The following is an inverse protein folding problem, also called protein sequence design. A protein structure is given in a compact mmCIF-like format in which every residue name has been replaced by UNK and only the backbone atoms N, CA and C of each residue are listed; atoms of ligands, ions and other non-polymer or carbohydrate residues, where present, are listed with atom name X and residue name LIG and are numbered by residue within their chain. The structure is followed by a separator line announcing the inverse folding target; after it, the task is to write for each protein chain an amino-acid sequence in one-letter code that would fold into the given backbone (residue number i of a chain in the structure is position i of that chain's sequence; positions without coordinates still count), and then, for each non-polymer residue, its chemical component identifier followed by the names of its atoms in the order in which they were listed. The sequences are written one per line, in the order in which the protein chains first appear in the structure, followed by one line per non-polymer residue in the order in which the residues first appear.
data_IF_414660176437
#
_entry.id   IF_414660176437
#
_cell.length_a   1.000
_cell.length_b   1.000
_cell.length_c   1.000
_cell.angle_alpha   90.00
_cell.angle_beta   90.00
_cell.angle_gamma   90.00
#
_symmetry.space_group_name_H-M   'P 1'
#
loop_
_entity.id
_entity.type
_entity.pdbx_description
1 polymer ?
#
# COMPACT_ATOMS: atom_id res chain seq x y z
N UNK A 1 0.34 -12.45 23.58
CA UNK A 1 0.93 -12.81 22.35
C UNK A 1 1.52 -11.11 21.75
N UNK A 2 2.09 -11.35 21.35
CA UNK A 2 3.52 -9.74 21.20
C UNK A 2 2.93 -9.73 19.56
N UNK A 3 1.66 -9.39 19.10
CA UNK A 3 2.22 -9.42 17.44
C UNK A 3 2.90 -8.09 17.18
N UNK A 4 3.36 -8.11 15.98
CA UNK A 4 4.24 -7.28 15.85
C UNK A 4 4.08 -7.09 13.85
N UNK A 5 4.21 -6.31 13.12
CA UNK A 5 4.06 -5.83 11.87
C UNK A 5 5.63 -5.65 11.49
N UNK A 6 6.30 -6.81 10.72
CA UNK A 6 7.57 -6.18 10.60
C UNK A 6 7.67 -5.45 9.63
N UNK A 7 8.89 -4.14 9.23
CA UNK A 7 9.23 -3.79 8.58
C UNK A 7 9.00 -4.35 6.95
N UNK A 8 8.46 -3.56 5.89
CA UNK A 8 7.89 -4.15 4.53
C UNK A 8 9.64 -4.33 4.08
N UNK A 9 10.83 -4.09 4.64
CA UNK A 9 12.28 -4.66 4.19
C UNK A 9 12.65 -5.50 4.85
N UNK A 10 11.67 -6.56 5.59
CA UNK A 10 12.08 -7.89 6.36
C UNK A 10 11.64 -8.70 5.35
N UNK A 11 12.36 -10.01 5.55
CA UNK A 11 12.33 -11.19 4.74
C UNK A 11 10.61 -11.56 4.18
N UNK A 12 10.61 -11.56 3.01
CA UNK A 12 9.39 -12.24 2.27
C UNK A 12 9.68 -13.58 2.25
N UNK A 13 7.96 -14.53 2.14
CA UNK A 13 7.58 -15.30 1.79
C UNK A 13 6.99 -15.64 0.46
N UNK A 14 6.38 -14.59 0.06
CA UNK A 14 5.49 -14.22 -1.03
C UNK A 14 5.40 -12.69 -0.77
N UNK A 15 4.75 -12.32 -2.27
CA UNK A 15 3.66 -11.33 -2.21
C UNK A 15 2.13 -11.50 -3.02
N UNK A 16 1.72 -11.17 -2.26
CA UNK A 16 -0.15 -11.36 -2.62
C UNK A 16 -0.51 -9.91 -3.33
N UNK A 17 -1.36 -10.82 -4.62
CA UNK A 17 -2.03 -9.72 -5.53
C UNK A 17 -3.17 -10.02 -5.72
N UNK A 18 -4.56 -8.99 -6.14
CA UNK A 18 -5.96 -9.42 -6.60
C UNK A 18 -5.79 -8.88 -8.40
N UNK A 19 -6.21 -10.00 -8.97
CA UNK A 19 -6.63 -9.77 -10.78
C UNK A 19 -7.59 -8.97 -11.02
N UNK A 20 -7.42 -8.22 -11.83
CA UNK A 20 -8.39 -6.80 -12.34
C UNK A 20 -9.55 -7.75 -12.76
N UNK A 21 -10.67 -7.38 -11.86
CA UNK A 21 -12.12 -7.74 -12.64
C UNK A 21 -13.46 -6.56 -13.41
N UNK A 22 -14.10 -7.28 -13.79
CA UNK A 22 -15.11 -6.26 -14.39
C UNK A 22 -15.70 -5.50 -13.53
N UNK A 23 -15.83 -4.57 -13.30
CA UNK A 23 -16.51 -3.37 -11.91
C UNK A 23 -16.68 -1.78 -12.63
N UNK A 24 -17.09 -0.74 -11.74
CA UNK A 24 -16.69 0.25 -11.64
C UNK A 24 -15.42 0.64 -11.93
N UNK A 25 -14.16 0.07 -10.83
CA UNK A 25 -12.77 0.71 -11.19
C UNK A 25 -12.30 0.17 -12.18
N UNK A 26 -12.64 -0.96 -12.68
CA UNK A 26 -12.16 -1.18 -13.96
C UNK A 26 -12.55 -0.42 -15.14
N UNK A 27 -13.66 0.13 -15.41
CA UNK A 27 -14.11 1.20 -16.61
C UNK A 27 -14.91 -0.10 -17.26
N UNK A 28 -15.37 0.56 -18.30
CA UNK A 28 -16.50 0.24 -19.22
C UNK A 28 -15.92 0.18 -20.37
N UNK A 29 -14.48 0.80 -20.53
CA UNK A 29 -14.19 1.00 -21.57
C UNK A 29 -12.79 -0.36 -22.02
N UNK A 30 -13.33 -0.74 -22.97
CA UNK A 30 -12.29 -2.15 -23.35
C UNK A 30 -11.17 -1.66 -23.46
N UNK A 31 -10.54 -0.50 -24.21
CA UNK A 31 -8.90 -0.44 -24.64
C UNK A 31 -8.72 -0.33 -22.79
N UNK A 32 -9.06 0.35 -21.82
CA UNK A 32 -8.59 1.13 -20.45
C UNK A 32 -8.86 -0.12 -20.02
N UNK A 33 -9.45 -0.92 -20.44
CA UNK A 33 -9.44 -2.24 -19.31
C UNK A 33 -8.25 -3.24 -19.51
N UNK A 34 -7.94 -3.34 -21.04
CA UNK A 34 -6.88 -4.03 -21.23
C UNK A 34 -5.36 -3.91 -20.88
N UNK A 35 -5.46 -2.20 -20.56
CA UNK A 35 -4.47 -2.05 -20.03
C UNK A 35 -4.28 -1.81 -18.60
N UNK A 36 -5.49 -1.85 -17.77
CA UNK A 36 -5.17 -2.30 -16.27
C UNK A 36 -4.70 -3.77 -16.12
N UNK A 37 -5.21 -4.71 -16.87
CA UNK A 37 -4.86 -5.85 -17.12
C UNK A 37 -3.59 -5.76 -17.18
N UNK A 38 -2.94 -5.34 -18.75
CA UNK A 38 -1.44 -5.77 -18.56
C UNK A 38 -0.89 -5.06 -17.74
N UNK A 39 -1.32 -4.05 -17.21
CA UNK A 39 -0.37 -3.50 -15.91
C UNK A 39 -0.03 -3.88 -14.37
N UNK A 40 -1.54 -5.06 -14.11
CA UNK A 40 -1.38 -5.56 -12.83
C UNK A 40 -0.33 -6.72 -13.26
N UNK A 41 -0.59 -7.59 -14.31
CA UNK A 41 0.31 -8.16 -15.11
C UNK A 41 1.72 -8.32 -15.16
N UNK A 42 2.16 -6.85 -15.69
CA UNK A 42 3.36 -6.22 -15.95
C UNK A 42 3.98 -6.12 -13.99
N UNK A 43 3.25 -5.83 -13.16
CA UNK A 43 3.88 -5.31 -11.68
C UNK A 43 3.86 -7.37 -11.48
N UNK A 44 3.30 -8.13 -11.29
CA UNK A 44 3.40 -9.42 -10.82
C UNK A 44 4.40 -9.59 -11.44
N UNK A 45 4.46 -9.76 -12.66
CA UNK A 45 5.94 -10.69 -13.56
C UNK A 45 7.23 -9.85 -13.00
N UNK A 46 7.27 -8.92 -12.79
CA UNK A 46 8.46 -7.62 -11.92
C UNK A 46 8.50 -8.60 -10.84
N UNK A 47 7.72 -8.68 -9.97
CA UNK A 47 8.02 -9.14 -8.93
C UNK A 47 8.46 -10.81 -8.38
N UNK A 48 7.56 -11.60 -9.46
CA UNK A 48 8.03 -12.80 -9.63
C UNK A 48 9.32 -13.27 -10.05
N UNK A 49 10.36 -12.04 -10.41
CA UNK A 49 12.12 -12.19 -10.44
C UNK A 49 12.20 -12.11 -9.42
N UNK A 50 12.18 -11.77 -7.93
CA UNK A 50 12.55 -11.74 -6.75
C UNK A 50 11.84 -12.48 -5.68
N UNK A 51 10.75 -12.97 -5.69
CA UNK A 51 10.23 -13.87 -5.01
C UNK A 51 8.42 -14.29 -5.46
N UNK A 52 8.34 -15.19 -4.83
CA UNK A 52 6.99 -15.58 -4.89
C UNK A 52 5.58 -15.28 -5.22
N UNK A 53 4.78 -14.78 -6.50
CA UNK A 53 3.76 -14.45 -6.31
C UNK A 53 2.54 -15.36 -6.08
N UNK A 54 1.30 -14.44 -5.51
CA UNK A 54 0.14 -15.44 -5.51
C UNK A 54 -0.86 -14.73 -5.91
N UNK A 55 -1.72 -14.83 -6.86
CA UNK A 55 -2.79 -14.16 -7.30
C UNK A 55 -4.09 -14.50 -7.11
N UNK A 56 -4.90 -13.61 -6.47
CA UNK A 56 -6.53 -13.60 -6.17
C UNK A 56 -6.77 -13.79 -7.56
N UNK A 57 -7.55 -14.65 -7.81
CA UNK A 57 -8.62 -14.31 -9.28
C UNK A 57 -9.97 -14.51 -8.92
N UNK A 58 -11.01 -13.57 -9.82
CA UNK A 58 -12.03 -13.74 -9.32
C UNK A 58 -12.64 -14.88 -10.29
N UNK A 59 -13.30 -15.80 -9.96
CA UNK A 59 -13.59 -17.01 -10.90
C UNK A 59 -14.32 -16.46 -12.69
N UNK A 60 -14.52 -15.27 -12.55
CA UNK A 60 -14.90 -14.84 -13.62
C UNK A 60 -13.84 -14.92 -14.95
N UNK A 61 -12.73 -14.63 -14.48
CA UNK A 61 -11.67 -13.75 -14.78
C UNK A 61 -10.49 -14.80 -14.81
N UNK A 62 -11.08 -16.31 -14.50
CA UNK A 62 -9.95 -17.60 -14.27
C UNK A 62 -9.18 -17.76 -16.04
N UNK A 63 -9.95 -17.57 -16.80
CA UNK A 63 -9.42 -18.01 -18.33
C UNK A 63 -8.46 -16.80 -18.74
N UNK A 64 -8.57 -15.29 -18.33
CA UNK A 64 -8.07 -14.32 -18.76
C UNK A 64 -6.52 -14.41 -18.29
N UNK A 65 -6.63 -14.66 -16.62
CA UNK A 65 -5.71 -14.79 -15.75
C UNK A 65 -4.46 -15.57 -15.82
N UNK A 66 -5.07 -17.26 -16.06
CA UNK A 66 -4.23 -17.82 -16.95
C UNK A 66 -3.43 -17.63 -18.14
N UNK A 67 -4.33 -17.13 -18.93
CA UNK A 67 -3.32 -16.23 -20.16
C UNK A 67 -2.35 -15.60 -19.90
N UNK A 68 -2.30 -14.53 -19.50
CA UNK A 68 -1.34 -13.60 -19.33
C UNK A 68 -0.70 -13.51 -17.80
N UNK A 69 -1.59 -14.48 -16.91
CA UNK A 69 -0.22 -14.89 -15.70
C UNK A 69 0.54 -15.56 -15.92
N UNK A 70 0.38 -16.80 -16.56
CA UNK A 70 1.49 -18.10 -17.11
C UNK A 70 1.28 -18.52 -15.90
N UNK A 71 2.51 -19.48 -15.96
CA UNK A 71 2.99 -20.68 -14.90
C UNK A 71 3.51 -19.91 -13.59
N UNK A 72 4.26 -19.01 -13.40
CA UNK A 72 5.34 -18.02 -12.77
C UNK A 72 4.80 -17.53 -11.73
N UNK A 73 3.56 -17.33 -11.68
CA UNK A 73 2.12 -16.60 -10.83
C UNK A 73 1.24 -17.88 -10.34
N UNK A 74 1.61 -18.27 -9.28
CA UNK A 74 0.23 -19.08 -8.42
C UNK A 74 -1.06 -18.12 -9.01
N UNK A 75 -1.94 -19.19 -8.78
CA UNK A 75 -2.96 -17.98 -9.33
C UNK A 75 -4.17 -19.52 -7.99
N UNK A 76 -5.30 -18.61 -7.45
CA UNK A 76 -5.84 -18.86 -6.74
C UNK A 76 -7.44 -18.53 -6.49
N UNK A 77 -8.23 -18.92 -6.82
CA UNK A 77 -9.57 -18.41 -6.87
C UNK A 77 -10.43 -17.92 -5.80
N UNK A 78 -10.78 -16.94 -5.38
CA UNK A 78 -12.26 -16.27 -4.97
C UNK A 78 -12.68 -14.96 -5.16
N UNK A 79 -14.24 -15.06 -5.07
CA UNK A 79 -14.81 -14.01 -5.42
C UNK A 79 -14.23 -12.33 -4.88
N UNK A 80 -14.53 -12.04 -5.69
CA UNK A 80 -14.06 -10.36 -5.52
C UNK A 80 -15.06 -9.17 -5.95
N UNK A 81 -14.97 -7.99 -5.60
CA UNK A 81 -15.48 -6.74 -6.09
C UNK A 81 -14.57 -5.76 -6.56
N UNK A 82 -13.48 -5.91 -5.64
CA UNK A 82 -12.29 -4.88 -6.46
C UNK A 82 -10.79 -5.64 -6.19
N UNK A 83 -9.82 -5.04 -6.34
CA UNK A 83 -8.53 -5.59 -7.08
C UNK A 83 -7.64 -4.69 -6.26
N UNK A 84 -7.67 -3.99 -5.29
CA UNK A 84 -6.60 -3.54 -4.25
C UNK A 84 -6.28 -4.33 -3.20
N UNK A 85 -5.16 -4.88 -2.96
CA UNK A 85 -5.01 -6.58 -2.24
C UNK A 85 -4.66 -5.49 -1.43
N UNK A 86 -3.74 -4.42 -0.91
CA UNK A 86 -3.30 -3.75 -0.20
C UNK A 86 -4.44 -3.32 1.13
N UNK A 87 -5.35 -3.19 0.12
CA UNK A 87 -6.53 -2.45 1.54
C UNK A 87 -7.20 -3.58 2.35
N UNK A 88 -7.79 -4.69 0.96
CA UNK A 88 -8.86 -5.81 1.58
C UNK A 88 -8.41 -7.05 2.06
N UNK A 89 -6.61 -6.99 1.56
CA UNK A 89 -5.97 -8.08 2.08
C UNK A 89 -5.74 -8.05 3.72
N UNK A 90 -5.17 -9.22 4.17
CA UNK A 90 -4.42 -9.16 5.55
C UNK A 90 -3.55 -8.03 5.80
N UNK A 91 -3.12 -7.57 7.00
CA UNK A 91 -2.38 -7.14 7.26
C UNK A 91 -0.99 -8.11 8.19
N UNK A 92 -0.09 -8.51 7.42
CA UNK A 92 0.50 -9.58 8.52
C UNK A 92 1.39 -9.59 9.44
N UNK A 93 0.90 -10.08 10.57
CA UNK A 93 2.16 -9.76 11.78
C UNK A 93 2.92 -11.40 12.25
N UNK A 94 4.17 -11.23 12.76
CA UNK A 94 4.47 -12.22 13.77
C UNK A 94 4.43 -12.01 15.32
N UNK A 95 4.26 -13.34 15.60
CA UNK A 95 4.53 -13.36 17.02
C UNK A 95 6.34 -13.37 17.96
N UNK A 96 6.78 -12.07 18.44
CA UNK A 96 7.95 -11.99 18.59
C UNK A 96 8.15 -13.47 19.75
N UNK A 97 6.68 -13.47 20.74
CA UNK A 97 7.11 -14.42 21.81
C UNK A 97 6.95 -16.31 21.07
N UNK A 98 6.51 -16.14 19.57
CA UNK A 98 5.71 -17.89 19.64
C UNK A 98 6.85 -17.69 17.68
N UNK A 99 7.78 -17.95 17.84
CA UNK A 99 9.14 -17.55 16.39
C UNK A 99 8.14 -18.79 15.86
N UNK A 100 7.43 -18.60 14.71
CA UNK A 100 7.46 -19.33 13.22
C UNK A 100 5.90 -19.09 12.92
N UNK A 101 5.61 -18.19 14.14
CA UNK A 101 3.74 -17.86 14.12
C UNK A 101 3.30 -16.92 13.40
N UNK A 102 2.86 -17.09 12.26
CA UNK A 102 2.11 -15.86 11.33
C UNK A 102 1.04 -15.71 11.67
N UNK A 103 0.49 -14.15 12.23
CA UNK A 103 -0.84 -13.75 12.08
C UNK A 103 -1.47 -12.90 11.06
N UNK A 104 -2.59 -13.15 11.12
CA UNK A 104 -3.34 -12.23 9.83
C UNK A 104 -4.29 -11.09 10.68
N UNK A 105 -4.30 -9.81 10.37
CA UNK A 105 -5.42 -9.33 11.29
C UNK A 105 -6.06 -8.54 9.88
N UNK A 106 -7.52 -8.99 10.15
CA UNK A 106 -8.25 -9.09 8.98
C UNK A 106 -9.39 -7.66 9.98
N UNK A 107 -9.17 -6.35 9.09
CA UNK A 107 -9.47 -5.31 9.77
C UNK A 107 -10.87 -5.25 9.30
N UNK A 108 -11.61 -4.73 9.48
CA UNK A 108 -13.02 -4.64 9.10
C UNK A 108 -13.38 -3.26 7.66
N UNK A 109 -13.30 -4.04 6.56
CA UNK A 109 -13.10 -3.39 5.10
C UNK A 109 -14.88 -2.97 4.76
N UNK A 110 -14.82 -1.53 4.54
CA UNK A 110 -16.24 -1.60 3.73
C UNK A 110 -15.99 -0.39 2.74
N UNK A 111 -15.04 -1.02 1.79
CA UNK A 111 -14.81 -0.06 0.86
C UNK A 111 -13.88 1.49 0.59
N UNK A 112 -13.75 1.94 1.58
CA UNK A 112 -13.14 3.40 1.87
C UNK A 112 -14.04 4.15 2.76
N UNK A 113 -14.80 3.82 3.18
CA UNK A 113 -15.81 4.49 3.83
C UNK A 113 -17.33 4.50 3.22
N UNK A 114 -17.61 3.26 2.72
CA UNK A 114 -18.57 3.42 1.71
C UNK A 114 -19.64 4.40 0.86
N UNK A 115 -18.81 4.45 -0.04
CA UNK A 115 -19.30 5.31 -1.06
C UNK A 115 -20.31 5.08 -1.81
N UNK A 116 -21.47 5.86 -2.95
CA UNK A 116 -22.33 4.88 -3.06
C UNK A 116 -21.83 4.09 -4.59
N UNK A 117 -20.50 4.41 -4.85
CA UNK A 117 -19.98 3.89 -6.32
C UNK A 117 -19.36 2.29 -5.83
N UNK A 118 -18.87 2.42 -4.21
CA UNK A 118 -18.23 0.80 -4.43
C UNK A 118 -18.69 -0.35 -4.08
N UNK A 119 -18.48 -1.54 -4.65
CA UNK A 119 -18.94 -2.86 -4.35
C UNK A 119 -17.71 -3.36 -3.23
N UNK A 120 -17.82 -4.02 -2.19
CA UNK A 120 -17.00 -4.43 -1.05
C UNK A 120 -17.19 -5.71 -0.46
N UNK A 121 -18.62 -6.21 -0.58
CA UNK A 121 -18.72 -6.96 -0.03
C UNK A 121 -17.51 -8.39 0.18
N UNK A 122 -17.33 -9.03 -0.99
CA UNK A 122 -17.08 -10.01 -1.39
C UNK A 122 -15.27 -9.91 -0.93
N UNK A 123 -15.05 -8.59 -1.10
CA UNK A 123 -13.32 -8.37 -1.13
C UNK A 123 -13.32 -8.10 0.44
N UNK A 124 -14.15 -7.74 1.35
CA UNK A 124 -14.06 -7.89 3.03
C UNK A 124 -13.98 -9.16 3.12
N UNK A 125 -13.90 -10.38 2.65
CA UNK A 125 -13.54 -11.59 2.88
C UNK A 125 -12.49 -12.15 2.84
N UNK A 126 -11.71 -11.42 1.95
CA UNK A 126 -9.75 -11.82 1.39
C UNK A 126 -9.00 -11.82 2.52
N UNK A 127 -9.13 -11.11 2.96
CA UNK A 127 -7.88 -11.13 4.15
C UNK A 127 -8.19 -12.60 5.12
N UNK A 128 -9.92 -12.74 5.32
CA UNK A 128 -9.90 -14.44 6.16
C UNK A 128 -9.40 -15.66 5.46
N UNK A 129 -9.63 -15.21 3.65
CA UNK A 129 -9.69 -16.51 3.11
C UNK A 129 -8.09 -16.59 3.02
N UNK A 130 -7.63 -15.30 2.74
CA UNK A 130 -6.02 -15.91 2.69
C UNK A 130 -5.11 -16.33 3.42
N UNK A 131 -5.51 -15.90 5.57
CA UNK A 131 -5.09 -16.19 6.22
C UNK A 131 -5.08 -18.01 6.56
N UNK A 132 -6.90 -18.44 6.06
CA UNK A 132 -6.48 -19.28 5.99
C UNK A 132 -5.98 -20.58 4.99
N UNK A 133 -5.90 -20.01 3.96
CA UNK A 133 -4.31 -20.55 3.25
C UNK A 133 -3.30 -20.46 3.07
N UNK A 134 -2.56 -19.74 3.95
CA UNK A 134 -1.26 -19.35 4.68
C UNK A 134 -1.30 -20.43 6.16
N UNK A 135 -2.41 -20.69 6.55
CA UNK A 135 -2.16 -21.67 7.98
C UNK A 135 -2.00 -20.23 9.28
N UNK A 136 -2.12 -18.81 9.00
CA UNK A 136 -1.82 -17.56 9.92
C UNK A 136 -3.31 -17.49 10.82
N UNK A 137 -2.64 -17.41 11.86
CA UNK A 137 -3.36 -16.81 13.08
C UNK A 137 -4.63 -16.15 13.01
N UNK A 138 -5.68 -15.93 12.67
CA UNK A 138 -6.66 -14.97 12.31
C UNK A 138 -6.95 -13.89 13.24
N UNK A 139 -6.72 -12.45 13.16
CA UNK A 139 -7.08 -11.62 14.09
C UNK A 139 -7.94 -10.41 13.73
N UNK A 140 -9.01 -10.84 14.25
CA UNK A 140 -9.99 -9.61 13.83
C UNK A 140 -9.77 -8.22 14.38
N UNK A 141 -10.32 -7.40 13.83
CA UNK A 141 -10.79 -6.51 14.16
C UNK A 141 -11.84 -5.14 13.92
N UNK A 142 -12.28 -4.60 14.75
CA UNK A 142 -13.67 -3.94 14.44
C UNK A 142 -13.37 -2.52 13.78
N UNK A 143 -11.92 -1.99 13.62
CA UNK A 143 -11.38 -0.98 13.04
C UNK A 143 -11.87 -0.82 11.80
N UNK A 144 -12.43 0.04 11.39
CA UNK A 144 -12.53 -0.20 9.56
C UNK A 144 -10.62 0.28 9.38
N UNK A 145 -10.16 0.06 8.61
CA UNK A 145 -8.64 0.05 8.20
C UNK A 145 -8.67 -0.68 7.00
N UNK A 146 -7.41 -0.16 6.25
CA UNK A 146 -7.27 -0.29 4.93
C UNK A 146 -5.40 -0.78 5.10
N UNK A 147 -4.86 -1.39 4.52
CA UNK A 147 -3.46 -1.22 4.59
C UNK A 147 -2.61 0.00 4.08
N UNK A 148 -3.04 0.27 3.25
CA UNK A 148 -2.50 1.69 2.65
C UNK A 148 -2.58 2.37 3.66
N UNK A 149 -3.56 2.43 4.34
CA UNK A 149 -3.90 3.72 5.45
C UNK A 149 -3.05 4.04 6.44
N UNK A 150 -2.15 2.55 7.28
CA UNK A 150 -0.97 2.29 8.05
C UNK A 150 1.01 2.43 7.27
N UNK A 151 1.85 2.84 7.68
CA UNK A 151 2.95 2.20 7.70
C UNK A 151 3.74 2.49 8.52
N UNK A 152 4.28 1.16 8.64
CA UNK A 152 4.80 0.43 10.06
C UNK A 152 6.87 0.60 9.40
N UNK A 153 7.47 0.98 10.95
CA UNK A 153 9.60 0.52 11.05
C UNK A 153 9.70 -0.76 11.46
N UNK A 154 8.83 -1.54 12.01
CA UNK A 154 8.46 -2.64 12.58
C UNK A 154 9.28 -2.56 13.92
N UNK A 155 9.32 -1.29 14.38
CA UNK A 155 9.87 -1.12 15.43
C UNK A 155 8.60 -0.58 16.63
N UNK A 156 7.49 -0.42 16.00
CA UNK A 156 6.57 -0.02 17.18
C UNK A 156 5.88 1.39 16.80
N UNK A 157 7.28 2.16 15.72
CA UNK A 157 6.38 2.76 14.82
C UNK A 157 5.03 2.88 14.09
N UNK A 158 4.30 4.03 13.78
CA UNK A 158 3.61 3.84 12.67
C UNK A 158 2.77 5.16 12.25
N UNK A 159 2.90 5.33 10.84
CA UNK A 159 2.36 6.86 10.50
C UNK A 159 1.13 6.31 9.42
N UNK A 160 0.39 7.14 9.98
CA UNK A 160 -1.14 7.41 9.97
C UNK A 160 -1.63 8.89 9.45
N UNK A 161 -2.72 8.71 8.83
CA UNK A 161 -3.53 10.24 8.55
C UNK A 161 -5.04 10.10 9.30
N UNK A 162 -5.06 11.65 9.70
CA UNK A 162 -6.35 12.04 10.56
C UNK A 162 -7.66 11.75 9.55
N UNK A 163 -7.33 12.47 8.35
CA UNK A 163 -8.26 12.00 7.12
C UNK A 163 -8.83 10.85 7.13
N UNK A 164 -8.18 9.33 7.45
CA UNK A 164 -8.52 8.32 7.63
C UNK A 164 -8.64 7.42 8.29
N UNK A 165 -8.27 7.57 9.09
CA UNK A 165 -8.31 6.87 10.86
C UNK A 165 -9.80 7.63 11.50
N UNK A 166 -9.78 8.49 10.91
CA UNK A 166 -11.03 9.30 11.99
C UNK A 166 -12.16 9.42 11.05
N UNK A 167 -11.75 9.09 10.12
CA UNK A 167 -12.81 9.36 8.82
C UNK A 167 -14.49 9.14 9.73
N UNK A 168 -15.43 9.53 9.78
CA UNK A 168 -16.92 9.66 10.21
C UNK A 168 -17.61 8.25 9.21
N UNK A 169 -17.43 8.03 8.00
CA UNK A 169 -17.65 7.00 7.48
C UNK A 169 -17.26 5.72 7.75
N UNK A 170 -15.58 5.83 7.99
CA UNK A 170 -15.00 4.00 8.25
C UNK A 170 -15.47 4.26 9.82
N UNK A 171 -15.12 4.81 10.73
CA UNK A 171 -15.12 5.33 12.46
C UNK A 171 -15.60 6.12 12.95
N UNK A 172 -16.49 5.98 13.13
CA UNK A 172 -17.77 6.78 13.42
C UNK A 172 -17.62 7.47 15.06
N UNK A 173 -16.97 6.59 15.90
CA UNK A 173 -17.24 6.77 17.22
C UNK A 173 -15.57 6.43 17.44
N UNK A 174 -14.72 6.93 16.70
CA UNK A 174 -12.96 6.52 17.24
C UNK A 174 -12.21 7.70 17.03
N UNK A 175 -11.54 7.90 18.38
CA UNK A 175 -10.82 9.21 18.75
C UNK A 175 -9.35 8.34 18.70
N UNK A 176 -8.32 9.11 18.69
CA UNK A 176 -6.53 8.57 18.57
C UNK A 176 -6.27 7.66 19.51
N UNK A 177 -7.30 7.70 20.32
CA UNK A 177 -6.29 6.65 21.74
C UNK A 177 -7.23 5.66 21.19
N UNK A 178 -8.27 5.53 20.78
CA UNK A 178 -8.86 3.83 20.39
C UNK A 178 -8.04 3.27 18.79
N UNK A 179 -7.91 4.24 18.37
CA UNK A 179 -6.99 3.92 16.83
C UNK A 179 -5.62 3.41 17.77
N UNK A 180 -5.38 3.87 18.18
CA UNK A 180 -3.77 3.71 19.25
C UNK A 180 -3.98 2.07 19.80
N UNK A 181 -4.99 2.40 20.71
CA UNK A 181 -5.21 0.79 21.56
C UNK A 181 -5.35 -0.15 20.29
N UNK A 182 -6.03 0.07 19.40
CA UNK A 182 -6.50 -1.12 18.26
C UNK A 182 -5.03 -1.80 17.68
N UNK A 183 -3.86 -0.46 17.01
CA UNK A 183 -3.15 -0.82 16.36
C UNK A 183 -1.69 -1.52 17.21
N UNK A 184 -1.76 -1.04 18.71
CA UNK A 184 -1.04 -1.50 19.76
C UNK A 184 -1.51 -3.41 19.70
N UNK A 185 -2.90 -3.48 20.00
CA UNK A 185 -3.19 -4.86 19.83
C UNK A 185 -2.83 -5.44 19.04
N UNK A 186 -2.68 -5.32 17.39
CA UNK A 186 -2.84 -5.69 16.31
C UNK A 186 -1.76 -6.21 15.99
N UNK A 187 -0.88 -4.61 15.47
CA UNK A 187 0.01 -4.94 14.77
C UNK A 187 1.35 -4.28 15.86
N UNK A 188 1.17 -4.32 16.90
CA UNK A 188 2.45 -3.91 17.97
C UNK A 188 2.69 -2.47 17.79
N UNK A 189 2.23 -1.52 17.42
CA UNK A 189 2.32 -0.24 17.39
C UNK A 189 2.54 0.63 18.32
N UNK A 190 3.63 1.16 19.19
CA UNK A 190 3.16 1.96 20.04
C UNK A 190 3.39 3.73 20.36
N UNK A 191 3.44 3.87 18.87
CA UNK A 191 3.87 4.91 18.67
C UNK A 191 3.62 5.46 17.42
N UNK A 192 2.34 6.51 17.71
CA UNK A 192 1.74 6.69 16.16
C UNK A 192 2.10 8.18 15.86
N UNK A 193 2.43 8.42 14.23
CA UNK A 193 3.09 9.62 14.07
C UNK A 193 1.46 10.03 12.94
N UNK A 194 0.91 10.91 13.83
CA UNK A 194 -0.25 11.40 13.02
C UNK A 194 -0.11 12.56 11.65
N UNK A 195 -0.21 12.11 10.71
CA UNK A 195 -0.41 13.07 9.81
C UNK A 195 -1.89 13.94 9.43
N UNK A 196 -1.66 15.16 8.88
CA UNK A 196 -2.84 15.80 9.13
C UNK A 196 -4.04 15.44 8.20
N UNK A 197 -2.79 14.97 6.88
CA UNK A 197 -4.18 14.77 5.80
C UNK A 197 -3.14 13.93 4.74
N UNK A 198 -3.52 13.64 3.86
CA UNK A 198 -2.53 12.98 2.35
C UNK A 198 -2.70 13.92 1.79
N UNK A 199 -2.25 13.24 -0.09
CA UNK A 199 -2.24 14.21 -1.11
C UNK A 199 -3.52 14.30 -1.75
N UNK A 200 -3.90 15.73 -2.30
CA UNK A 200 -4.91 16.64 -2.81
C UNK A 200 -5.82 15.59 -3.21
N UNK A 201 -5.31 14.62 -4.55
CA UNK A 201 -6.23 14.04 -5.68
C UNK A 201 -7.03 12.81 -4.55
N UNK A 202 -6.31 12.49 -3.85
CA UNK A 202 -6.64 11.11 -3.33
C UNK A 202 -8.14 11.57 -2.18
N UNK A 203 -8.48 12.85 -2.33
CA UNK A 203 -9.85 13.43 -1.92
C UNK A 203 -10.86 13.17 -3.14
N UNK A 204 -10.73 13.19 -4.26
CA UNK A 204 -11.27 13.03 -5.29
C UNK A 204 -11.99 11.67 -5.28
N UNK A 205 -13.57 11.09 -6.05
CA UNK A 205 -14.40 10.15 -5.91
C UNK A 205 -13.65 8.79 -5.39
N UNK A 206 -12.76 8.50 -6.67
CA UNK A 206 -11.85 7.29 -6.42
C UNK A 206 -10.88 7.37 -5.51
N UNK A 207 -10.39 8.17 -4.39
CA UNK A 207 -9.80 8.11 -3.82
C UNK A 207 -9.92 8.19 -2.13
N UNK A 208 -8.93 7.47 -1.33
CA UNK A 208 -9.06 7.04 -0.31
C UNK A 208 -9.00 7.40 0.86
N UNK A 209 -9.06 9.24 0.91
CA UNK A 209 -9.11 10.73 1.63
C UNK A 209 -8.17 10.41 2.35
N UNK A 210 -6.94 10.28 1.85
CA UNK A 210 -5.51 10.33 2.44
C UNK A 210 -4.58 9.29 2.67
N UNK A 211 -4.92 7.81 2.13
CA UNK A 211 -3.50 6.95 2.60
C UNK A 211 -2.21 7.59 2.78
N UNK A 212 -1.31 6.69 3.87
CA UNK A 212 0.06 7.75 4.16
C UNK A 212 0.61 6.19 3.00
N UNK A 213 0.24 5.89 2.33
CA UNK A 213 1.27 4.85 1.57
C UNK A 213 1.97 5.59 0.03
N UNK A 214 1.19 6.58 -0.52
CA UNK A 214 1.57 7.26 -1.39
C UNK A 214 2.17 9.00 -1.08
N UNK A 215 2.43 8.73 0.24
CA UNK A 215 2.45 10.60 1.37
C UNK A 215 4.04 9.78 1.82
N UNK A 216 4.44 8.91 2.31
CA UNK A 216 5.60 8.58 3.24
C UNK A 216 5.79 7.14 3.46
N UNK A 217 6.92 6.72 3.46
CA UNK A 217 7.26 5.32 3.72
C UNK A 217 8.52 5.40 5.17
N UNK A 218 8.72 4.63 5.48
CA UNK A 218 10.10 4.19 6.79
C UNK A 218 10.75 2.89 6.02
N UNK A 219 11.81 3.39 5.02
CA UNK A 219 12.63 2.36 4.53
C UNK A 219 14.06 1.51 5.72
N UNK A 220 14.01 1.81 6.53
CA UNK A 220 14.80 1.96 7.86
C UNK A 220 14.40 2.79 9.22
N UNK A 221 14.66 2.03 10.12
CA UNK A 221 14.23 2.89 11.12
C UNK A 221 15.46 3.84 11.69
N UNK A 222 14.22 5.00 11.94
CA UNK A 222 15.03 6.53 11.77
C UNK A 222 15.51 6.89 10.79
N UNK A 223 14.98 6.80 9.53
CA UNK A 223 15.24 7.59 8.25
C UNK A 223 13.48 6.88 7.55
N UNK A 224 13.11 8.44 6.88
CA UNK A 224 11.66 8.58 6.34
C UNK A 224 12.02 9.15 4.92
N UNK A 225 11.32 8.39 4.16
CA UNK A 225 10.82 8.75 2.51
C UNK A 225 9.96 9.82 2.63
N UNK A 226 10.02 10.91 1.89
CA UNK A 226 8.63 11.83 2.04
C UNK A 226 8.38 12.26 0.31
N UNK A 227 7.45 12.04 0.16
CA UNK A 227 6.82 12.30 -1.50
C UNK A 227 7.11 14.17 -1.20
N UNK A 228 7.91 15.24 -2.03
CA UNK A 228 8.16 15.74 -2.62
C UNK A 228 7.25 16.28 -3.72
N UNK A 229 6.41 17.45 -4.09
CA UNK A 229 6.12 18.17 -4.51
C UNK A 229 6.95 19.70 -5.03
N UNK A 230 7.46 19.68 -5.93
CA UNK A 230 8.95 20.96 -6.32
C UNK A 230 7.60 22.00 -6.75
N UNK A 231 6.68 22.08 -7.57
CA UNK A 231 6.01 22.67 -8.53
C UNK A 231 5.08 23.81 -7.48
N UNK A 232 5.26 24.89 -7.28
CA UNK A 232 4.30 26.17 -6.28
C UNK A 232 2.96 26.19 -7.09
N UNK A 233 3.02 25.69 -8.38
CA UNK A 233 1.65 25.88 -8.87
C UNK A 233 0.14 24.79 -8.81
N UNK A 234 1.14 23.30 -8.23
CA UNK A 234 0.13 21.94 -7.60
C UNK A 234 0.21 22.38 -6.66
N UNK A 235 -1.35 21.96 -5.83
CA UNK A 235 -1.76 22.07 -4.30
C UNK A 235 -1.37 21.24 -3.47
N UNK A 236 -0.38 20.05 -3.73
CA UNK A 236 0.81 19.23 -3.15
C UNK A 236 1.76 19.89 -2.25
N UNK A 237 2.45 21.12 -3.47
CA UNK A 237 3.70 21.61 -2.74
C UNK A 237 3.63 22.22 -1.31
N UNK A 238 2.10 22.58 -0.75
CA UNK A 238 1.85 23.12 0.10
C UNK A 238 1.56 21.89 1.11
N UNK A 239 1.14 20.73 1.09
CA UNK A 239 1.07 19.48 2.06
C UNK A 239 2.26 19.27 2.00
N UNK A 240 3.31 18.98 0.73
CA UNK A 240 4.82 18.59 1.11
C UNK A 240 5.51 19.02 2.31
N UNK A 241 5.63 20.22 2.12
CA UNK A 241 6.03 21.26 2.66
C UNK A 241 5.71 21.07 4.40
N UNK A 242 4.22 21.51 4.82
CA UNK A 242 3.33 21.04 6.20
C UNK A 242 4.01 19.88 6.66
N UNK A 243 3.77 18.52 5.63
CA UNK A 243 4.01 17.49 6.31
C UNK A 243 5.77 17.28 6.19
N UNK A 244 6.80 17.54 6.08
CA UNK A 244 8.38 17.42 6.14
C UNK A 244 8.37 18.50 7.31
N UNK A 245 7.55 19.34 7.98
CA UNK A 245 7.74 20.49 8.95
C UNK A 245 7.45 19.81 9.76
N UNK A 246 6.49 19.24 9.82
CA UNK A 246 5.66 17.96 10.98
C UNK A 246 6.38 16.98 11.40
N UNK A 247 6.90 16.30 10.30
CA UNK A 247 7.87 15.31 10.69
C UNK A 247 9.17 15.60 11.30
N UNK A 248 9.66 16.56 10.85
CA UNK A 248 11.21 17.56 11.21
C UNK A 248 11.07 17.41 13.18
N UNK A 249 9.78 17.68 13.70
CA UNK A 249 9.74 17.92 15.04
C UNK A 249 8.86 16.41 15.56
N UNK A 250 9.42 15.30 14.80
CA UNK A 250 9.00 14.06 15.36
C UNK A 250 9.91 13.29 15.60
N UNK A 251 9.71 12.22 16.58
CA UNK A 251 11.00 10.76 16.75
C UNK A 251 10.17 9.43 16.33
N UNK A 252 10.94 8.92 16.25
CA UNK A 252 10.29 7.39 16.39
C UNK A 252 10.58 6.68 17.77
N UNK A 253 9.31 5.62 18.02
CA UNK A 253 9.25 4.83 18.90
C UNK A 253 10.39 4.54 19.92
N UNK A 254 11.50 4.65 18.96
CA UNK A 254 13.11 4.28 19.93
C UNK A 254 13.50 6.26 20.38
N UNK A 255 12.81 7.04 20.03
CA UNK A 255 12.77 8.63 20.41
C UNK A 255 14.30 9.01 19.17
N UNK A 256 14.74 8.34 18.08
CA UNK A 256 15.60 8.61 16.93
C UNK A 256 15.04 10.15 16.27
N UNK A 257 15.51 11.13 16.00
CA UNK A 257 15.39 12.24 14.59
C UNK A 257 14.88 11.48 13.61
N UNK A 258 13.97 11.82 12.56
CA UNK A 258 14.22 11.05 11.45
C UNK A 258 15.09 11.71 10.22
N UNK A 259 15.88 10.91 9.72
CA UNK A 259 16.71 11.39 8.46
C UNK A 259 15.44 11.35 7.74
N UNK A 260 14.89 12.47 6.84
CA UNK A 260 14.04 12.86 5.96
C UNK A 260 14.88 12.80 4.85
N UNK A 261 14.31 12.06 3.97
CA UNK A 261 14.73 11.82 2.52
C UNK A 261 13.60 12.44 1.73
N UNK A 262 13.69 13.20 1.03
CA UNK A 262 12.75 14.22 0.03
C UNK A 262 13.09 13.02 -1.45
N UNK A 263 11.93 12.58 -1.63
CA UNK A 263 11.42 11.75 -3.51
C UNK A 263 10.81 12.57 -3.91
N UNK A 264 11.05 13.13 -4.94
CA UNK A 264 10.61 14.46 -5.27
C UNK A 264 9.18 13.66 -6.19
N UNK A 265 7.52 14.33 -6.62
CA UNK A 265 7.33 13.93 -7.36
C UNK A 265 7.44 13.80 -8.68
N UNK A 266 6.86 13.19 -9.64
CA UNK A 266 6.86 13.60 -11.21
C UNK A 266 6.73 14.73 -11.81
N UNK A 267 7.57 15.17 -13.08
CA UNK A 267 7.31 16.15 -13.42
C UNK A 267 5.83 16.70 -14.33
N UNK A 268 4.87 16.09 -14.44
CA UNK A 268 3.26 15.91 -15.04
C UNK A 268 2.75 16.71 -13.73
N UNK A 269 2.48 17.51 -13.86
CA UNK A 269 1.30 17.84 -12.91
C UNK A 269 -0.11 17.71 -12.58
N UNK A 270 -0.41 17.97 -14.37
CA UNK A 270 -2.07 17.14 -14.68
C UNK A 270 -2.40 16.20 -15.49
N UNK A 271 -3.23 16.07 -15.52
CA UNK A 271 -4.02 14.86 -16.80
C UNK A 271 -5.08 15.37 -17.30
N UNK A 272 -6.09 14.70 -17.72
CA UNK A 272 -7.53 15.35 -18.18
C UNK A 272 -8.45 16.18 -16.86
N UNK A 273 -8.35 15.18 -16.01
CA UNK A 273 -9.50 15.60 -14.58
C UNK A 273 -8.74 16.40 -13.73
N UNK A 274 -7.62 16.99 -13.66
CA UNK A 274 -7.09 17.42 -12.81
C UNK A 274 -5.41 17.54 -12.52
N UNK A 275 -5.46 17.85 -11.07
CA UNK A 275 -3.47 17.72 -10.67
C UNK A 275 -3.54 16.34 -10.69
N UNK A 276 -2.66 16.00 -10.78
CA UNK A 276 -2.10 13.84 -10.73
C UNK A 276 -1.59 14.09 -8.78
N UNK A 277 -1.84 12.75 -8.44
CA UNK A 277 -1.20 12.27 -7.32
C UNK A 277 -0.42 11.27 -7.34
N UNK A 278 0.42 11.50 -8.67
CA UNK A 278 1.52 10.50 -9.22
C UNK A 278 2.57 10.62 -7.98
N UNK A 279 2.70 9.58 -7.16
CA UNK A 279 3.70 9.38 -6.22
C UNK A 279 5.13 8.00 -6.73
N UNK A 280 6.16 8.50 -6.40
CA UNK A 280 7.03 7.25 -6.25
C UNK A 280 7.23 6.63 -5.06
N UNK A 281 6.34 6.83 -3.66
CA UNK A 281 6.47 6.80 -2.43
C UNK A 281 5.94 5.22 -2.61
N UNK A 282 4.56 4.93 -3.55
CA UNK A 282 4.04 3.71 -3.89
C UNK A 282 4.56 3.16 -4.38
N UNK A 283 5.55 2.82 -3.71
CA UNK A 283 6.70 1.47 -4.27
C UNK A 283 6.19 -0.07 -3.09
N UNK A 284 6.59 -1.25 -3.56
CA UNK A 284 6.56 -2.26 -3.24
C UNK A 284 8.21 -2.43 -3.03
N UNK A 285 8.71 -3.15 -1.48
CA UNK A 285 9.97 -3.43 -1.32
C UNK A 285 9.99 -5.22 -1.58
N UNK A 286 10.64 -5.61 -2.18
CA UNK A 286 10.78 -7.41 -2.47
C UNK A 286 11.86 -7.97 -2.21
N UNK A 287 12.09 -9.08 -1.83
CA UNK A 287 13.11 -9.92 -1.54
C UNK A 287 14.41 -9.35 -2.70
N UNK A 288 15.61 -8.28 -2.19
CA UNK A 288 16.54 -8.01 -3.01
C UNK A 288 16.09 -7.16 -4.48
N UNK A 289 15.04 -6.38 -4.11
CA UNK A 289 14.43 -5.04 -5.30
C UNK A 289 13.42 -4.30 -4.83
N UNK A 290 13.48 -3.35 -5.34
CA UNK A 290 11.66 -2.43 -5.37
C UNK A 290 11.33 -2.40 -6.57
N UNK A 291 9.91 -2.60 -6.33
CA UNK A 291 9.21 -2.51 -7.57
C UNK A 291 8.43 -0.94 -8.06
N UNK A 292 9.02 0.01 -8.63
CA UNK A 292 8.90 1.24 -8.29
C UNK A 292 7.82 1.85 -9.11
N UNK A 293 7.12 2.55 -9.09
CA UNK A 293 6.36 3.08 -10.02
C UNK A 293 7.14 4.40 -10.96
N UNK A 294 6.50 3.82 -12.57
CA UNK A 294 7.46 4.62 -13.04
C UNK A 294 6.23 5.40 -13.77
N UNK A 295 6.52 6.66 -14.49
CA UNK A 295 5.82 7.72 -15.17
C UNK A 295 6.05 8.09 -16.63
N UNK A 296 6.99 7.14 -17.16
CA UNK A 296 7.28 7.32 -18.23
C UNK A 296 8.11 8.81 -18.41
N UNK A 297 8.96 9.57 -17.79
CA UNK A 297 9.78 10.32 -17.40
C UNK A 297 10.95 10.12 -17.37
N UNK A 298 11.30 10.26 -17.92
CA UNK A 298 13.10 9.77 -18.22
C UNK A 298 13.49 10.35 -17.27
N UNK A 299 13.65 11.72 -17.10
CA UNK A 299 14.59 12.19 -16.06
C UNK A 299 14.12 12.14 -14.54
N UNK A 300 12.57 12.63 -14.19
CA UNK A 300 11.86 12.03 -13.42
C UNK A 300 12.19 10.70 -12.74
N UNK A 301 11.92 9.31 -13.55
CA UNK A 301 12.24 7.93 -12.82
C UNK A 301 13.73 7.75 -12.51
N UNK A 302 14.30 8.75 -13.36
CA UNK A 302 16.52 8.10 -13.05
C UNK A 302 16.23 8.74 -11.77
N UNK A 303 15.86 10.14 -11.51
CA UNK A 303 16.05 10.58 -10.26
C UNK A 303 15.96 9.67 -8.82
N UNK A 304 14.80 9.23 -9.61
CA UNK A 304 13.66 8.67 -8.13
C UNK A 304 14.22 7.12 -8.03
N UNK A 305 15.10 6.40 -9.27
CA UNK A 305 15.58 5.25 -8.99
C UNK A 305 16.87 5.48 -8.33
N UNK A 306 17.50 7.14 -8.54
CA UNK A 306 18.95 6.62 -8.15
C UNK A 306 18.70 7.43 -6.67
N UNK A 307 17.23 7.75 -5.60
CA UNK A 307 17.00 8.21 -4.63
C UNK A 307 16.81 7.01 -3.98
N UNK A 308 15.96 5.56 -4.71
CA UNK A 308 15.27 4.57 -4.33
C UNK A 308 16.50 3.58 -3.65
N UNK A 309 17.54 3.44 -4.66
CA UNK A 309 18.57 2.98 -4.51
C UNK A 309 19.04 3.14 -3.62
N UNK A 310 19.50 4.78 -3.37
CA UNK A 310 20.21 5.34 -1.82
C UNK A 310 20.13 5.05 -0.52
N UNK A 311 18.34 4.79 -0.55
CA UNK A 311 17.73 4.63 0.99
C UNK A 311 17.47 3.32 1.17
N UNK A 312 17.72 2.12 0.07
CA UNK A 312 17.19 0.74 -0.05
C UNK A 312 18.49 0.15 -0.37
N UNK A 313 19.73 0.09 0.31
CA UNK A 313 21.08 -0.07 -0.38
C UNK A 313 21.27 -1.57 -0.46
N UNK A 314 21.52 -2.05 -1.65
CA UNK A 314 21.47 -3.88 -1.69
C UNK A 314 20.20 -4.12 -3.11
N UNK A 315 19.49 -3.28 -2.79
CA UNK A 315 18.01 -4.16 -3.13
C UNK A 315 18.53 -2.88 -4.96
N UNK A 316 17.75 -3.97 -6.20
CA UNK A 316 17.90 -3.42 -7.29
C UNK A 316 16.50 -2.65 -7.82
N UNK A 317 16.33 -1.78 -7.87
CA UNK A 317 15.20 -0.68 -8.46
C UNK A 317 14.76 -1.14 -9.97
N UNK A 318 13.38 -1.91 -10.42
CA UNK A 318 12.38 -1.78 -11.13
C UNK A 318 11.50 -1.24 -11.24
N UNK A 319 11.31 -0.30 -12.36
CA UNK A 319 10.84 0.65 -12.80
C UNK A 319 10.04 -0.01 -13.31
N UNK A 320 8.05 0.42 -13.57
CA UNK A 320 6.86 -0.39 -14.08
C UNK A 320 5.98 0.87 -14.36
N UNK A 321 5.49 0.54 -15.71
CA UNK A 321 4.41 1.76 -15.97
C UNK A 321 3.22 1.74 -14.90
N UNK A 322 3.17 2.67 -14.21
CA UNK A 322 2.11 2.76 -13.19
C UNK A 322 0.97 3.54 -13.53
N UNK A 323 0.52 4.39 -14.42
CA UNK A 323 -0.16 5.28 -14.96
C UNK A 323 -1.48 5.21 -15.29
N UNK A 324 -1.23 3.87 -15.46
CA UNK A 324 -3.10 3.10 -15.65
C UNK A 324 -3.66 2.74 -14.11
N UNK A 325 -2.16 2.58 -13.35
CA UNK A 325 -2.71 1.75 -12.12
C UNK A 325 -2.80 3.15 -11.09
N UNK A 326 -2.46 4.30 -11.71
CA UNK A 326 -2.90 5.86 -10.82
C UNK A 326 -4.07 5.91 -11.29
N UNK A 327 -4.28 5.66 -12.64
CA UNK A 327 -5.84 6.55 -13.06
C UNK A 327 -7.32 5.91 -12.21
N UNK A 328 -6.44 4.65 -11.50
CA UNK A 328 -7.74 3.85 -11.21
C UNK A 328 -8.00 3.92 -9.76
N UNK A 329 -7.09 5.23 -8.90
CA UNK A 329 -7.19 5.51 -7.81
C UNK A 329 -6.13 5.37 -7.20
N UNK A 330 -4.66 4.71 -7.63
CA UNK A 330 -3.12 4.44 -6.54
C UNK A 330 -2.38 3.91 -7.40
N UNK A 331 -1.31 3.31 -6.90
CA UNK A 331 -0.11 2.63 -7.44
C UNK A 331 0.23 1.35 -6.94
N UNK A 332 1.60 0.82 -7.09
CA UNK A 332 2.27 -0.46 -6.95
C UNK A 332 1.81 -0.72 -5.60
N UNK A 333 2.21 -0.18 -4.52
CA UNK A 333 1.94 -0.35 -3.35
C UNK A 333 0.20 -0.85 -2.77
N UNK A 334 -0.69 -0.34 -3.46
CA UNK A 334 -1.88 -0.40 -3.38
C UNK A 334 -2.44 -1.70 -4.08
N UNK A 335 -1.72 -2.49 -4.88
CA UNK A 335 -1.93 -3.72 -5.64
C UNK A 335 -1.30 -4.76 -5.10
N UNK A 336 -0.47 -3.92 -4.29
CA UNK A 336 0.61 -5.30 -3.34
C UNK A 336 0.00 -5.82 -1.80
N UNK A 337 0.05 -6.90 -1.67
CA UNK A 337 0.57 -7.22 -0.12
C UNK A 337 1.50 -8.54 0.34
N UNK A 338 2.66 -7.96 1.10
CA UNK A 338 3.67 -8.89 1.50
C UNK A 338 3.33 -9.60 3.03
N UNK A 339 3.81 -11.18 2.60
CA UNK A 339 3.73 -11.52 3.56
C UNK A 339 4.89 -11.93 4.09
N UNK A 340 5.63 -11.78 5.37
CA UNK A 340 6.73 -11.71 5.76
C UNK A 340 7.20 -12.89 6.44
N UNK A 341 8.32 -13.73 6.09
CA UNK A 341 9.18 -14.94 6.33
C UNK A 341 9.02 -14.95 7.54
N UNK A 342 8.51 -16.16 8.19
CA UNK A 342 8.62 -15.98 9.84
C UNK A 342 9.89 -17.09 10.13
N UNK A 343 10.64 -17.54 9.10
CA UNK A 343 11.42 -18.33 9.77
C UNK A 343 12.99 -18.51 9.30
N UNK A 344 12.89 -16.39 9.06
CA UNK A 344 14.01 -16.46 8.64
C UNK A 344 15.38 -15.60 9.72
#
# INVERSE_FOLDING_TARGET
MTWRMPAETAPHERTWMAFPRAGITLGDDAASAEEAYASWTAVAHAIAEYEPVTMVVDPTERERAARMLGSHVEQVEAPLDEFWMRDFGPTFVVDDERPGVLGAVDWTFNGWGDPEWAEWRKSAEIARFVAERTGAELISSLLVNEGGGIHVDGEGTVLLTETVQLDPRRNKYADKARVEAELARTIGATHAIWLPRGLTRDYDDFGTNGHVDIVATIPSPGRLLLHTQRDAEHPDFAVSRELHALLSDTTDAAGRPWDIVELPAPATLRDEEGFVDWSYVNHLVVNGGIIACGFGEERADAEATEILEAVYPGRTVTMVDSRPIFARGGGIHCITQQQPAVNA
#
